data_IF_437372468906
#
_entry.id   IF_437372468906
#
_cell.length_a   1.000
_cell.length_b   1.000
_cell.length_c   1.000
_cell.angle_alpha   90.00
_cell.angle_beta   90.00
_cell.angle_gamma   90.00
#
_symmetry.space_group_name_H-M   'P 1'
#
loop_
_entity.id
_entity.type
_entity.pdbx_description
1 polymer ?
#
# COMPACT_ATOMS: atom_id res chain seq x y z
N UNK A 1 -0.53 -45.67 -5.59
CA UNK A 1 -0.15 -44.77 -6.49
C UNK A 1 -0.58 -44.05 -7.48
N UNK A 2 -1.90 -43.72 -7.45
CA UNK A 2 -2.41 -42.94 -8.56
C UNK A 2 -3.15 -41.41 -7.65
N UNK A 3 -3.05 -41.21 -6.68
CA UNK A 3 -3.12 -39.93 -5.69
C UNK A 3 -2.99 -38.96 -6.76
N UNK A 4 -1.59 -39.06 -6.42
CA UNK A 4 -0.24 -37.69 -6.85
C UNK A 4 -0.62 -36.82 -8.01
N UNK A 5 -1.45 -38.07 -9.39
CA UNK A 5 -1.06 -37.64 -10.48
C UNK A 5 -2.77 -37.03 -10.95
N UNK A 6 -3.45 -37.62 -9.81
CA UNK A 6 -5.04 -37.03 -10.08
C UNK A 6 -5.05 -35.61 -9.42
N UNK A 7 -4.45 -35.62 -8.36
CA UNK A 7 -4.14 -34.40 -7.39
C UNK A 7 -3.33 -32.99 -8.17
N UNK A 8 -2.29 -33.39 -9.18
CA UNK A 8 -1.61 -32.79 -9.66
C UNK A 8 -2.64 -32.04 -11.04
N UNK A 9 -3.20 -33.04 -11.65
CA UNK A 9 -4.31 -32.47 -12.70
C UNK A 9 -4.97 -31.68 -12.07
N UNK A 10 -6.17 -32.02 -11.14
CA UNK A 10 -6.83 -30.85 -10.15
C UNK A 10 -5.98 -29.97 -10.06
N UNK A 11 -4.84 -29.46 -8.99
CA UNK A 11 -4.07 -28.21 -9.25
C UNK A 11 -3.92 -27.46 -10.53
N UNK A 12 -3.22 -28.25 -11.26
CA UNK A 12 -3.26 -27.69 -12.92
C UNK A 12 -4.46 -27.13 -13.39
N UNK A 13 -5.19 -27.61 -13.35
CA UNK A 13 -7.41 -26.68 -14.11
C UNK A 13 -7.05 -26.01 -12.61
N UNK A 14 -7.03 -26.01 -11.58
CA UNK A 14 -7.48 -24.97 -10.86
C UNK A 14 -6.35 -24.12 -10.88
N UNK A 15 -5.13 -23.93 -11.45
CA UNK A 15 -4.55 -22.94 -11.35
C UNK A 15 -4.53 -22.11 -12.55
N UNK A 16 -5.33 -22.86 -13.90
CA UNK A 16 -5.27 -22.17 -14.99
C UNK A 16 -6.45 -21.49 -15.01
N UNK A 17 -7.61 -21.76 -14.18
CA UNK A 17 -8.70 -21.24 -14.00
C UNK A 17 -8.72 -19.74 -13.25
N UNK A 18 -7.84 -19.97 -11.97
CA UNK A 18 -7.45 -19.05 -11.40
C UNK A 18 -6.41 -18.27 -12.01
N UNK A 19 -5.61 -18.23 -12.85
CA UNK A 19 -4.74 -17.24 -13.98
C UNK A 19 -5.87 -16.62 -14.68
N UNK A 20 -6.71 -17.34 -15.24
CA UNK A 20 -8.07 -16.70 -16.16
C UNK A 20 -8.71 -15.52 -15.01
N UNK A 21 -8.75 -15.97 -14.01
CA UNK A 21 -10.03 -14.85 -13.71
C UNK A 21 -8.78 -13.49 -12.95
N UNK A 22 -8.12 -13.86 -12.39
CA UNK A 22 -6.61 -12.97 -12.52
C UNK A 22 -7.01 -11.58 -13.73
N UNK A 23 -6.25 -12.77 -14.70
CA UNK A 23 -6.09 -11.82 -16.05
C UNK A 23 -7.38 -11.12 -16.45
N UNK A 24 -8.62 -11.75 -16.22
CA UNK A 24 -9.96 -10.51 -15.84
C UNK A 24 -10.74 -9.80 -15.23
N UNK A 25 -10.17 -9.94 -13.63
CA UNK A 25 -10.06 -8.70 -13.30
C UNK A 25 -9.16 -8.03 -13.47
N UNK A 26 -7.74 -7.65 -14.01
CA UNK A 26 -6.69 -7.31 -13.84
C UNK A 26 -6.84 -6.11 -15.39
N UNK A 27 -7.25 -6.93 -16.45
CA UNK A 27 -7.77 -6.49 -17.89
C UNK A 27 -8.83 -5.78 -18.12
N UNK A 28 -9.81 -6.26 -17.55
CA UNK A 28 -11.23 -5.46 -17.45
C UNK A 28 -11.57 -4.57 -16.63
N UNK A 29 -12.19 -3.47 -16.92
CA UNK A 29 -12.30 -2.51 -16.14
C UNK A 29 -13.73 -2.51 -15.36
N UNK A 30 -14.49 -2.96 -15.62
CA UNK A 30 -15.62 -3.05 -15.32
C UNK A 30 -15.98 -4.29 -14.03
N UNK A 31 -15.04 -5.53 -14.28
CA UNK A 31 -14.67 -6.27 -13.20
C UNK A 31 -14.01 -5.77 -12.19
N UNK A 32 -12.94 -5.16 -12.19
CA UNK A 32 -12.13 -4.41 -11.33
C UNK A 32 -12.48 -3.46 -10.49
N UNK A 33 -13.63 -2.79 -10.88
CA UNK A 33 -14.67 -1.88 -10.20
C UNK A 33 -15.11 -2.32 -10.15
N UNK A 34 -16.37 -3.57 -10.05
CA UNK A 34 -17.55 -4.01 -8.87
C UNK A 34 -16.41 -5.00 -8.02
N UNK A 35 -15.14 -5.54 -7.87
CA UNK A 35 -13.83 -6.12 -6.96
C UNK A 35 -14.11 -4.72 -6.36
N UNK A 36 -13.01 -3.87 -6.67
CA UNK A 36 -12.97 -2.73 -5.76
C UNK A 36 -13.74 -2.14 -4.41
N UNK A 37 -15.21 -1.83 -5.28
CA UNK A 37 -16.14 -1.26 -4.90
C UNK A 37 -16.96 -2.45 -3.48
N UNK A 38 -16.86 -3.87 -4.11
CA UNK A 38 -17.49 -5.05 -3.04
C UNK A 38 -16.15 -5.34 -1.77
N UNK A 39 -15.08 -4.50 -2.07
CA UNK A 39 -13.71 -4.97 -1.35
C UNK A 39 -13.94 -3.68 -0.25
N UNK A 40 -13.54 -2.63 -1.13
CA UNK A 40 -13.30 -1.16 -0.13
C UNK A 40 -14.58 0.00 -0.07
N UNK A 41 -15.87 -1.22 -0.32
CA UNK A 41 -17.00 0.17 -0.58
C UNK A 41 -17.49 -0.59 1.50
N UNK A 42 -18.80 0.47 1.41
CA UNK A 42 -19.18 0.11 2.28
C UNK A 42 -19.57 -1.25 3.20
N UNK A 43 -19.86 -1.68 2.39
CA UNK A 43 -20.99 -3.54 2.81
C UNK A 43 -19.56 -4.15 2.43
N UNK A 44 -18.09 -4.01 2.51
CA UNK A 44 -16.93 -4.61 2.15
C UNK A 44 -16.23 -4.90 3.51
N UNK A 45 -15.03 -5.70 3.55
CA UNK A 45 -14.55 -5.97 4.57
C UNK A 45 -13.43 -5.04 5.14
N UNK A 46 -13.32 -4.14 4.46
CA UNK A 46 -12.27 -3.13 4.53
C UNK A 46 -12.77 -1.43 3.81
N UNK A 47 -14.09 -1.34 4.76
CA UNK A 47 -14.72 -0.19 3.85
C UNK A 47 -13.48 0.98 4.02
N UNK A 48 -13.87 1.86 3.00
CA UNK A 48 -12.94 3.86 3.22
C UNK A 48 -13.78 4.43 3.13
N UNK A 49 -13.53 5.35 4.69
CA UNK A 49 -14.01 6.36 5.25
C UNK A 49 -13.47 7.36 4.37
N UNK A 50 -14.58 8.58 4.39
CA UNK A 50 -13.70 9.77 3.86
C UNK A 50 -14.31 11.07 4.50
N UNK A 51 -14.38 10.72 5.69
CA UNK A 51 -14.33 11.57 6.87
C UNK A 51 -13.66 11.01 8.36
N UNK A 52 -12.95 11.78 8.82
CA UNK A 52 -12.54 11.82 10.38
C UNK A 52 -13.21 11.23 11.33
N UNK A 53 -14.58 11.87 10.62
CA UNK A 53 -15.43 11.77 11.85
C UNK A 53 -15.87 10.24 12.21
N UNK A 54 -16.17 9.60 10.72
CA UNK A 54 -16.24 7.95 10.59
C UNK A 54 -15.24 6.80 10.89
N UNK A 55 -13.84 7.68 11.31
CA UNK A 55 -13.01 6.75 11.79
C UNK A 55 -12.86 6.37 12.96
N UNK A 56 -13.59 7.15 14.05
CA UNK A 56 -13.82 7.21 15.42
C UNK A 56 -15.20 6.44 15.62
N UNK A 57 -16.05 5.63 14.71
CA UNK A 57 -17.15 5.24 15.03
C UNK A 57 -16.30 3.58 14.60
N UNK A 58 -16.01 3.24 14.09
CA UNK A 58 -15.00 1.72 13.71
C UNK A 58 -14.01 1.90 14.65
N UNK A 59 -13.56 0.70 14.95
CA UNK A 59 -12.32 0.07 16.00
C UNK A 59 -10.91 0.47 15.14
N UNK A 60 -10.97 1.34 14.32
CA UNK A 60 -10.15 1.76 13.88
C UNK A 60 -9.14 2.53 15.26
N UNK A 61 -7.78 2.66 15.06
CA UNK A 61 -7.24 2.87 15.82
C UNK A 61 -6.99 4.13 16.07
N UNK A 62 -7.41 5.55 15.91
CA UNK A 62 -7.34 7.27 15.87
C UNK A 62 -6.61 7.71 16.77
N UNK A 63 -6.19 6.50 17.96
CA UNK A 63 -5.25 7.36 19.01
C UNK A 63 -4.02 8.36 18.48
N UNK A 64 -4.02 9.70 18.96
CA UNK A 64 -2.50 10.06 18.96
C UNK A 64 -1.49 9.58 19.52
N UNK A 65 -0.56 8.60 18.58
CA UNK A 65 0.56 8.03 19.18
C UNK A 65 1.36 8.93 19.91
N UNK A 66 1.36 8.27 21.13
CA UNK A 66 1.84 9.28 22.31
C UNK A 66 3.99 8.85 21.98
N UNK A 67 4.23 10.03 21.74
CA UNK A 67 5.59 9.75 21.64
C UNK A 67 6.68 9.41 22.71
N UNK A 68 6.04 9.35 23.81
CA UNK A 68 6.91 9.31 25.19
C UNK A 68 6.62 7.73 25.88
N UNK A 69 5.19 6.93 24.66
CA UNK A 69 4.80 5.50 25.49
C UNK A 69 5.79 4.38 24.38
N UNK A 70 6.46 4.63 23.49
CA UNK A 70 7.33 3.53 22.98
C UNK A 70 9.23 4.22 23.33
N UNK A 71 9.50 3.50 23.99
CA UNK A 71 10.92 3.39 24.98
C UNK A 71 11.54 4.12 23.82
N UNK A 72 12.56 5.21 24.59
CA UNK A 72 13.76 6.15 23.75
C UNK A 72 13.94 5.93 22.56
N UNK A 73 13.44 6.20 21.61
CA UNK A 73 13.75 6.42 20.21
C UNK A 73 14.28 8.01 20.32
N UNK A 74 16.03 8.19 19.81
CA UNK A 74 16.51 9.27 19.61
C UNK A 74 15.80 10.18 18.71
N UNK A 75 15.66 10.93 19.20
CA UNK A 75 15.25 12.24 18.98
C UNK A 75 15.64 12.66 17.59
N UNK A 76 14.86 12.84 16.12
CA UNK A 76 15.46 12.44 14.51
C UNK A 76 16.01 14.32 14.57
N UNK A 77 17.31 14.13 14.38
CA UNK A 77 18.33 15.38 14.20
C UNK A 77 17.51 16.20 13.83
N UNK A 78 17.52 17.88 14.12
CA UNK A 78 16.90 18.52 13.56
C UNK A 78 17.32 18.87 11.90
N UNK A 79 15.69 19.13 10.91
CA UNK A 79 15.80 19.15 10.01
C UNK A 79 16.74 20.16 9.38
N UNK A 80 17.99 19.54 8.88
CA UNK A 80 18.87 20.41 8.03
C UNK A 80 17.91 21.24 7.22
N UNK A 81 18.22 22.38 6.47
CA UNK A 81 17.51 23.46 5.95
C UNK A 81 17.47 22.50 4.25
N UNK A 82 16.51 23.05 3.71
CA UNK A 82 16.24 21.63 2.42
C UNK A 82 17.17 22.01 1.15
N UNK A 83 18.00 21.40 1.12
CA UNK A 83 18.96 21.55 -0.49
C UNK A 83 17.87 20.78 -1.85
N UNK A 84 17.85 21.05 -2.68
CA UNK A 84 16.93 21.27 -4.09
C UNK A 84 16.36 19.80 -3.84
N UNK A 85 15.14 19.50 -4.36
CA UNK A 85 14.23 18.90 -4.42
C UNK A 85 14.22 17.52 -5.86
N UNK A 86 15.75 17.92 -6.42
CA UNK A 86 15.91 17.23 -7.60
C UNK A 86 16.07 15.77 -7.70
N UNK A 87 16.45 15.41 -6.88
CA UNK A 87 16.91 13.95 -6.16
C UNK A 87 16.18 12.82 -5.54
N UNK A 88 15.07 13.73 -4.89
CA UNK A 88 14.51 12.75 -4.16
C UNK A 88 13.86 11.26 -4.18
N UNK A 89 13.42 10.96 -5.42
CA UNK A 89 13.14 10.07 -5.93
C UNK A 89 13.95 8.95 -6.06
N UNK A 90 15.35 9.19 -6.56
CA UNK A 90 16.09 8.51 -7.04
C UNK A 90 17.23 8.12 -6.03
N UNK A 91 16.92 8.49 -4.55
CA UNK A 91 17.40 8.26 -3.21
C UNK A 91 16.35 7.59 -2.50
N UNK A 92 15.29 7.78 -3.00
CA UNK A 92 14.19 7.05 -2.23
C UNK A 92 14.69 5.76 -2.75
N UNK A 93 14.78 5.57 -4.19
CA UNK A 93 14.05 4.70 -4.63
C UNK A 93 15.51 3.34 -4.18
N UNK A 94 16.71 4.04 -4.19
CA UNK A 94 17.98 3.09 -3.82
C UNK A 94 17.55 2.98 -2.58
N UNK A 95 17.09 3.56 -1.53
CA UNK A 95 17.02 2.89 0.03
C UNK A 95 15.78 1.83 -0.15
N UNK A 96 14.56 2.16 -0.42
CA UNK A 96 13.35 1.11 -1.14
C UNK A 96 14.15 -0.14 -1.55
N UNK A 97 15.03 -0.15 -2.43
CA UNK A 97 15.43 -1.21 -2.79
C UNK A 97 16.80 -1.79 -2.01
N UNK A 98 17.24 -1.13 -1.14
CA UNK A 98 18.22 -1.85 0.14
C UNK A 98 17.85 -1.94 1.68
N UNK A 99 16.45 -1.41 1.83
CA UNK A 99 16.17 -1.06 2.94
C UNK A 99 14.35 -0.61 3.11
N UNK A 100 13.89 -1.50 2.34
CA UNK A 100 11.88 -0.92 2.40
C UNK A 100 11.24 -0.70 3.44
N UNK A 101 11.90 -1.42 4.99
CA UNK A 101 11.24 -1.31 6.29
C UNK A 101 11.93 0.29 6.73
N UNK A 102 12.79 1.25 6.63
CA UNK A 102 12.87 2.53 6.75
C UNK A 102 12.41 3.16 5.46
N UNK A 103 12.50 2.94 4.21
CA UNK A 103 11.94 4.24 3.17
C UNK A 103 10.64 4.86 3.70
N UNK A 104 9.77 3.98 4.72
CA UNK A 104 8.54 4.62 4.78
C UNK A 104 9.15 5.98 5.50
N UNK A 105 9.66 5.83 6.15
CA UNK A 105 10.16 7.26 7.15
C UNK A 105 10.38 8.36 6.01
N UNK A 106 11.36 8.23 5.05
CA UNK A 106 12.14 9.18 3.94
C UNK A 106 10.57 9.67 3.39
N UNK A 107 9.74 8.92 3.15
CA UNK A 107 8.74 9.37 2.31
C UNK A 107 8.05 10.34 3.36
N UNK A 108 7.58 10.16 4.94
CA UNK A 108 6.91 11.11 5.61
C UNK A 108 8.05 12.32 6.14
N UNK A 109 9.43 12.13 5.74
CA UNK A 109 10.12 13.52 5.63
C UNK A 109 10.00 14.09 4.11
N UNK A 110 9.38 13.46 3.12
CA UNK A 110 9.27 14.24 1.63
C UNK A 110 8.47 15.97 2.39
N UNK A 111 8.61 16.73 1.13
CA UNK A 111 7.87 17.37 1.07
C UNK A 111 6.67 17.47 0.36
N UNK A 112 5.46 17.89 0.48
CA UNK A 112 4.01 17.94 0.07
C UNK A 112 4.04 17.83 -1.46
N UNK A 113 4.96 18.80 -1.83
CA UNK A 113 5.04 19.15 -3.61
C UNK A 113 5.62 18.35 -4.27
N UNK A 114 6.88 17.64 -3.10
CA UNK A 114 7.45 16.50 -4.41
C UNK A 114 6.87 15.21 -4.15
N UNK A 115 5.76 14.87 -3.21
CA UNK A 115 4.64 13.59 -3.19
C UNK A 115 3.56 13.80 -4.69
N UNK A 116 3.55 15.34 -4.51
CA UNK A 116 2.10 15.67 -5.63
C UNK A 116 2.73 15.18 -6.91
N UNK A 117 4.12 15.93 -7.46
CA UNK A 117 4.33 16.22 -8.31
C UNK A 117 4.80 14.76 -9.33
N UNK A 118 5.10 13.78 -8.22
CA UNK A 118 5.19 12.40 -8.77
C UNK A 118 3.77 11.59 -9.36
N UNK A 119 2.64 12.10 -9.02
CA UNK A 119 1.17 11.41 -9.17
C UNK A 119 0.76 12.18 -10.35
N UNK A 120 1.59 13.41 -10.73
CA UNK A 120 0.69 14.11 -11.57
C UNK A 120 2.32 14.11 -12.99
N UNK A 121 3.12 12.99 -12.81
CA UNK A 121 4.33 12.55 -13.88
C UNK A 121 4.06 11.09 -14.53
N UNK A 122 2.58 10.88 -14.82
CA UNK A 122 2.19 9.67 -15.45
C UNK A 122 0.92 10.38 -16.83
N UNK A 123 1.34 11.68 -17.19
CA UNK A 123 1.06 11.85 -18.80
C UNK A 123 1.83 11.56 -19.86
#
# INVERSE_FOLDING_TARGET
MTGTLQEYAEFATQSHTENLAYNEILTNPDVLSDYTIRFFGPEGPYPVHEGEQDLEAYGYPTEQVDPYAYGEFPAPPAAAAPQQPTNFWGTFNDMMARDPQNAWRVLNQAQPGTVSNKLFVME
#
